data_IF_242909120964
#
_entry.id   IF_242909120964
#
_cell.length_a   1.000
_cell.length_b   1.000
_cell.length_c   1.000
_cell.angle_alpha   90.00
_cell.angle_beta   90.00
_cell.angle_gamma   90.00
#
_symmetry.space_group_name_H-M   'P 1'
#
loop_
_entity.id
_entity.type
_entity.pdbx_description
1 polymer ?
#
# COMPACT_ATOMS: atom_id res chain seq x y z
N UNK A 1 23.88 72.91 20.65
CA UNK A 1 22.53 73.03 20.45
C UNK A 1 22.24 71.33 19.97
N UNK A 2 21.71 70.49 20.95
CA UNK A 2 20.19 70.53 20.61
C UNK A 2 19.46 69.42 19.17
N UNK A 3 19.26 68.65 19.12
CA UNK A 3 18.43 67.43 20.11
C UNK A 3 18.40 66.15 19.17
N UNK A 4 18.01 65.27 19.83
CA UNK A 4 16.40 64.31 19.72
C UNK A 4 16.55 62.96 19.37
N UNK A 5 16.79 62.08 20.36
CA UNK A 5 16.61 60.50 20.30
C UNK A 5 14.96 60.09 20.12
N UNK A 6 15.13 59.28 19.12
CA UNK A 6 13.86 58.29 19.11
C UNK A 6 14.31 57.01 18.11
N UNK A 7 14.76 55.77 19.08
CA UNK A 7 14.42 55.06 19.72
C UNK A 7 13.78 54.22 18.88
N UNK A 8 13.75 53.24 18.54
CA UNK A 8 13.48 51.10 19.17
C UNK A 8 11.81 50.99 18.37
N UNK A 9 12.64 49.92 17.60
CA UNK A 9 11.40 48.85 16.62
C UNK A 9 12.05 47.48 16.05
N UNK A 10 13.33 46.68 16.53
CA UNK A 10 13.68 45.51 15.80
C UNK A 10 12.67 44.79 16.29
N UNK A 11 12.08 44.48 15.57
CA UNK A 11 11.00 43.29 15.83
C UNK A 11 12.05 42.13 15.27
N UNK A 12 12.09 41.54 16.80
CA UNK A 12 13.17 39.99 16.32
C UNK A 12 12.16 38.90 15.66
N UNK A 13 11.66 38.95 14.81
CA UNK A 13 10.81 37.90 14.07
C UNK A 13 12.10 36.73 14.14
N UNK A 14 11.96 35.91 15.44
CA UNK A 14 12.56 34.91 15.80
C UNK A 14 11.85 33.86 14.86
N UNK A 15 12.37 33.10 13.27
CA UNK A 15 12.05 32.33 12.44
C UNK A 15 12.67 31.08 13.63
N UNK A 16 11.58 30.36 14.30
CA UNK A 16 11.37 29.27 14.61
C UNK A 16 11.94 28.09 13.45
N UNK A 17 13.18 27.64 13.25
CA UNK A 17 13.82 26.84 12.55
C UNK A 17 12.76 25.33 13.37
N UNK A 18 11.87 24.79 13.11
CA UNK A 18 11.41 23.48 13.04
C UNK A 18 12.14 22.51 12.52
N UNK A 19 13.18 22.22 13.29
CA UNK A 19 14.28 20.75 12.89
C UNK A 19 13.53 19.40 12.94
N UNK A 20 12.87 18.73 11.90
CA UNK A 20 12.34 18.14 12.02
C UNK A 20 13.83 16.64 11.98
N UNK A 21 13.91 16.91 13.37
CA UNK A 21 15.01 15.21 13.40
C UNK A 21 14.34 14.09 12.93
N UNK A 22 15.21 13.69 11.68
CA UNK A 22 14.03 12.20 11.11
C UNK A 22 15.68 11.18 11.66
N UNK A 23 14.27 10.36 12.27
CA UNK A 23 14.85 9.24 12.85
C UNK A 23 16.19 8.41 12.48
N UNK A 24 16.87 7.76 12.99
CA UNK A 24 18.03 7.23 12.60
C UNK A 24 17.27 5.22 12.51
N UNK A 25 16.94 5.63 11.24
CA UNK A 25 16.48 4.09 11.14
C UNK A 25 17.15 2.94 11.44
N UNK A 26 17.64 1.71 12.50
CA UNK A 26 18.44 0.71 13.05
C UNK A 26 17.66 -0.55 11.98
N UNK A 27 18.38 -1.56 11.67
CA UNK A 27 18.44 -2.56 11.21
C UNK A 27 18.25 -3.35 12.61
N UNK A 28 17.33 -4.37 12.66
CA UNK A 28 17.17 -5.29 13.62
C UNK A 28 16.01 -4.58 14.57
N UNK A 29 15.32 -3.30 14.67
CA UNK A 29 14.45 -2.88 15.13
C UNK A 29 13.16 -2.31 14.04
N UNK A 30 13.69 -1.37 13.25
CA UNK A 30 12.34 -0.54 12.56
C UNK A 30 12.92 -1.43 10.93
N UNK A 31 13.48 -1.60 10.57
CA UNK A 31 13.75 -2.71 9.44
C UNK A 31 14.13 -3.89 9.09
N UNK A 32 14.18 -4.90 8.57
CA UNK A 32 15.46 -5.78 8.64
C UNK A 32 15.86 -5.97 6.86
N UNK A 33 16.77 -6.11 6.84
CA UNK A 33 17.37 -6.06 5.10
C UNK A 33 17.53 -7.29 4.79
N UNK A 34 16.15 -7.52 3.56
CA UNK A 34 15.73 -9.13 3.15
C UNK A 34 17.02 -9.11 1.81
N UNK A 35 17.46 -8.11 1.50
CA UNK A 35 18.53 -8.68 -0.01
C UNK A 35 19.45 -7.90 0.13
N UNK A 36 20.58 -8.17 -0.15
CA UNK A 36 21.86 -7.04 -0.30
C UNK A 36 22.05 -6.33 -1.66
N UNK A 37 21.38 -7.02 -2.53
CA UNK A 37 21.23 -6.40 -4.01
C UNK A 37 20.08 -5.35 -3.94
N UNK A 38 20.49 -3.90 -4.24
CA UNK A 38 19.26 -3.29 -3.98
C UNK A 38 18.44 -3.18 -6.12
N UNK A 39 17.15 -3.14 -6.17
CA UNK A 39 16.98 -3.41 -7.52
C UNK A 39 16.97 -2.19 -8.06
N UNK A 40 17.36 -2.50 -9.23
CA UNK A 40 17.15 -1.01 -10.93
C UNK A 40 15.68 -0.91 -10.38
N UNK A 41 14.67 -1.70 -9.63
CA UNK A 41 13.35 -1.09 -10.00
C UNK A 41 13.12 -0.51 -8.79
N UNK A 42 12.94 0.92 -8.75
CA UNK A 42 12.63 1.82 -7.21
C UNK A 42 11.30 1.34 -6.72
N UNK A 43 10.69 0.33 -5.99
CA UNK A 43 9.45 -0.01 -5.36
C UNK A 43 9.28 -0.03 -4.13
N UNK A 44 7.96 0.17 -3.30
CA UNK A 44 7.34 0.16 -2.58
C UNK A 44 6.31 -1.17 -2.13
N UNK A 45 6.29 -2.29 -1.89
CA UNK A 45 5.22 -3.21 -1.97
C UNK A 45 4.76 -3.40 -0.58
N UNK A 46 3.49 -2.80 -0.55
CA UNK A 46 2.95 -3.39 0.71
C UNK A 46 2.10 -5.04 0.45
N UNK A 47 2.32 -5.78 1.62
CA UNK A 47 1.70 -6.96 1.03
C UNK A 47 0.47 -7.17 2.31
N UNK A 48 -0.87 -7.32 2.05
CA UNK A 48 -2.28 -7.10 2.69
C UNK A 48 -3.13 -8.49 2.17
N UNK A 49 -3.79 -8.65 3.05
CA UNK A 49 -4.99 -9.07 2.92
C UNK A 49 -6.52 -8.82 3.26
N UNK A 50 -7.08 -8.71 2.40
CA UNK A 50 -8.99 -8.24 2.74
C UNK A 50 -9.06 -8.93 3.86
N UNK A 51 -8.60 -10.31 3.74
CA UNK A 51 -9.23 -11.02 6.01
C UNK A 51 -8.43 -10.40 6.91
N UNK A 52 -7.54 -9.58 6.60
CA UNK A 52 -6.70 -9.09 7.59
C UNK A 52 -7.15 -7.89 8.84
N UNK A 53 -7.43 -7.80 9.92
CA UNK A 53 -8.20 -6.40 10.33
C UNK A 53 -7.13 -5.14 10.44
N UNK A 54 -5.60 -5.59 10.06
CA UNK A 54 -5.15 -4.74 10.36
C UNK A 54 -4.57 -3.94 8.92
N UNK A 55 -4.76 -4.77 8.34
CA UNK A 55 -5.13 -4.74 6.85
C UNK A 55 -5.96 -3.51 6.75
N UNK A 56 -6.85 -3.74 6.89
CA UNK A 56 -8.45 -2.94 7.17
C UNK A 56 -8.07 -1.87 7.49
N UNK A 57 -7.42 -1.69 8.74
CA UNK A 57 -6.99 -0.68 9.75
C UNK A 57 -6.41 0.06 8.66
N UNK A 58 -5.42 -0.15 8.71
CA UNK A 58 -4.02 0.14 7.61
C UNK A 58 -4.82 1.23 6.54
N UNK A 59 -5.93 0.60 5.60
CA UNK A 59 -6.38 1.36 4.40
C UNK A 59 -7.37 1.85 4.81
N UNK A 60 -8.31 1.81 5.58
CA UNK A 60 -9.65 1.79 6.18
C UNK A 60 -9.67 3.51 7.23
N UNK A 61 -8.71 2.80 8.17
CA UNK A 61 -8.70 4.38 9.22
C UNK A 61 -7.62 4.83 9.14
N UNK A 62 -6.29 4.56 9.25
CA UNK A 62 -4.89 4.72 9.38
C UNK A 62 -4.62 5.71 8.07
N UNK A 63 -5.29 5.27 7.34
CA UNK A 63 -4.68 5.44 5.67
C UNK A 63 -3.36 5.36 5.53
N UNK A 64 -2.78 4.85 5.87
CA UNK A 64 -1.01 4.57 5.71
C UNK A 64 -0.76 3.92 4.41
N UNK A 65 -1.54 3.50 3.35
CA UNK A 65 -1.24 3.56 2.18
C UNK A 65 -0.97 5.09 0.94
N UNK A 66 -1.84 5.44 1.60
CA UNK A 66 -2.22 7.39 1.23
C UNK A 66 -0.64 7.70 1.31
N UNK A 67 -0.32 7.71 2.73
CA UNK A 67 0.80 8.56 3.52
C UNK A 67 1.97 8.09 2.79
N UNK A 68 2.49 6.41 2.42
CA UNK A 68 3.21 6.62 2.12
C UNK A 68 3.40 7.31 0.35
N UNK A 69 2.40 6.67 -0.05
CA UNK A 69 2.67 7.08 -1.38
C UNK A 69 2.27 8.89 -1.67
N UNK A 70 2.62 9.41 -0.65
CA UNK A 70 2.66 10.88 -0.64
C UNK A 70 3.83 11.36 -0.23
N UNK A 71 4.62 10.58 0.60
CA UNK A 71 6.08 10.54 0.90
C UNK A 71 6.93 9.90 -0.20
N UNK A 72 6.47 9.55 -1.14
CA UNK A 72 7.34 8.62 -1.79
C UNK A 72 7.98 9.84 -3.15
N UNK A 73 9.60 10.02 -3.28
CA UNK A 73 10.05 10.30 -4.54
C UNK A 73 8.99 9.98 -5.92
N UNK A 74 9.26 11.09 -6.70
CA UNK A 74 8.42 10.72 -8.04
C UNK A 74 8.64 9.48 -8.96
N UNK A 75 9.81 8.93 -8.82
CA UNK A 75 10.76 7.35 -9.25
C UNK A 75 10.54 6.51 -8.47
N UNK A 76 9.53 6.39 -7.61
CA UNK A 76 9.43 5.11 -6.54
C UNK A 76 7.89 5.24 -7.04
N UNK A 77 7.81 3.78 -7.06
CA UNK A 77 6.55 3.05 -7.35
C UNK A 77 5.81 2.28 -6.13
N UNK A 78 4.63 2.57 -5.62
CA UNK A 78 3.49 2.04 -4.77
C UNK A 78 3.06 1.10 -5.41
N UNK A 79 2.97 -0.25 -4.51
CA UNK A 79 1.89 -1.24 -5.10
C UNK A 79 1.57 -2.13 -3.84
N UNK A 80 1.03 -2.62 -3.83
CA UNK A 80 -0.38 -3.42 -2.84
C UNK A 80 -0.46 -4.58 -3.95
N UNK A 81 0.01 -5.72 -2.93
CA UNK A 81 0.05 -7.39 -3.57
C UNK A 81 -0.74 -8.36 -1.98
N UNK A 82 -1.48 -8.78 -3.07
CA UNK A 82 -2.77 -9.77 -1.78
C UNK A 82 -1.90 -11.00 -1.76
N UNK A 83 -1.85 -11.42 -0.33
CA UNK A 83 -1.06 -12.57 -0.11
C UNK A 83 -2.21 -13.57 0.09
N UNK A 84 -2.17 -14.85 -0.26
CA UNK A 84 -3.08 -16.42 -0.78
C UNK A 84 -3.49 -17.25 1.01
N UNK A 85 -2.92 -16.76 1.53
CA UNK A 85 -2.62 -17.84 2.86
C UNK A 85 -3.35 -17.57 3.62
N UNK A 86 -4.00 -16.22 3.87
CA UNK A 86 -4.82 -15.67 4.77
C UNK A 86 -6.68 -15.52 4.84
N UNK A 87 -7.01 -16.17 5.46
CA UNK A 87 -8.94 -16.31 4.88
C UNK A 87 -9.29 -17.59 3.87
N UNK A 88 -10.63 -18.17 3.62
CA UNK A 88 -11.12 -19.04 3.05
C UNK A 88 -11.11 -18.69 1.55
N UNK A 89 -11.26 -17.53 0.99
CA UNK A 89 -11.27 -17.55 -0.37
C UNK A 89 -10.08 -16.01 -0.88
N UNK A 90 -8.66 -16.80 0.20
CA UNK A 90 -7.48 -15.99 0.25
C UNK A 90 -7.02 -15.93 -1.96
N UNK A 91 -6.87 -16.83 -2.07
CA UNK A 91 -6.49 -17.13 -3.30
C UNK A 91 -7.61 -16.71 -4.92
N UNK A 92 -8.85 -16.84 -4.38
CA UNK A 92 -9.61 -16.06 -5.17
C UNK A 92 -9.80 -14.94 -5.40
N UNK A 93 -9.63 -14.11 -4.04
CA UNK A 93 -9.08 -12.71 -3.96
C UNK A 93 -8.17 -12.20 -4.52
N UNK A 94 -6.70 -13.04 -4.22
CA UNK A 94 -5.74 -12.15 -4.66
C UNK A 94 -5.68 -12.43 -6.60
N UNK A 95 -6.86 -13.23 -7.27
CA UNK A 95 -7.18 -13.15 -8.53
C UNK A 95 -7.71 -12.75 -9.05
N UNK A 96 -8.78 -12.00 -7.91
CA UNK A 96 -9.57 -10.46 -8.19
C UNK A 96 -8.81 -9.18 -8.16
N UNK A 97 -8.21 -9.03 -7.22
CA UNK A 97 -7.06 -8.14 -6.92
C UNK A 97 -6.26 -8.29 -8.43
N UNK A 98 -5.49 -9.06 -8.76
CA UNK A 98 -4.97 -9.50 -10.29
C UNK A 98 -6.07 -8.62 -11.03
N UNK A 99 -7.02 -8.96 -11.32
CA UNK A 99 -8.00 -8.21 -12.27
C UNK A 99 -8.07 -6.64 -11.85
N UNK A 100 -8.49 -6.52 -10.95
CA UNK A 100 -8.84 -5.23 -10.73
C UNK A 100 -7.38 -3.92 -10.81
N UNK A 101 -6.01 -5.14 -10.92
CA UNK A 101 -5.11 -3.72 -11.06
C UNK A 101 -5.03 -3.90 -12.78
N UNK A 102 -5.29 -5.34 -13.41
CA UNK A 102 -5.06 -4.86 -14.50
C UNK A 102 -6.30 -4.17 -15.01
N UNK A 103 -7.29 -4.14 -14.64
CA UNK A 103 -8.76 -2.83 -15.09
C UNK A 103 -8.16 -1.36 -14.31
N UNK A 104 -7.58 -1.45 -13.93
CA UNK A 104 -7.80 -0.07 -13.13
C UNK A 104 -8.50 0.27 -12.09
N UNK A 105 -8.90 -0.77 -11.88
CA UNK A 105 -10.23 -1.10 -10.97
C UNK A 105 -10.12 -0.74 -9.62
N UNK A 106 -8.92 -0.85 -8.71
CA UNK A 106 -8.57 -0.69 -7.62
C UNK A 106 -9.48 0.01 -6.41
N UNK A 107 -9.51 1.26 -6.85
CA UNK A 107 -10.20 2.19 -6.33
C UNK A 107 -11.69 1.80 -5.63
N UNK A 108 -12.51 1.31 -6.79
CA UNK A 108 -13.51 0.65 -7.29
C UNK A 108 -13.95 -0.37 -5.84
N UNK A 109 -12.98 -1.08 -6.03
CA UNK A 109 -13.52 -2.56 -5.54
C UNK A 109 -12.63 -2.70 -3.91
N UNK A 110 -11.65 -2.22 -3.75
CA UNK A 110 -10.85 -2.21 -2.67
C UNK A 110 -11.96 -2.17 -1.38
N UNK A 111 -12.65 -1.18 -0.87
CA UNK A 111 -13.44 -0.41 0.01
C UNK A 111 -14.65 -2.12 0.49
N UNK A 112 -15.57 -2.26 -0.79
CA UNK A 112 -16.30 -3.62 -0.49
C UNK A 112 -15.82 -5.16 -0.22
N UNK A 113 -14.59 -5.08 -1.15
CA UNK A 113 -14.33 -6.19 -0.87
C UNK A 113 -13.73 -6.44 0.70
N UNK A 114 -12.86 -5.28 0.95
CA UNK A 114 -12.15 -4.88 2.61
C UNK A 114 -14.15 -5.69 3.53
N UNK A 115 -14.70 -4.74 3.34
CA UNK A 115 -15.89 -4.68 3.98
C UNK A 115 -16.67 -6.00 4.18
N UNK A 116 -17.12 -6.97 2.95
CA UNK A 116 -17.19 -8.19 2.57
C UNK A 116 -16.47 -9.22 3.50
N UNK A 117 -14.93 -9.17 3.12
CA UNK A 117 -14.16 -10.04 3.77
C UNK A 117 -14.10 -9.77 5.42
N UNK A 118 -13.86 -9.15 6.39
CA UNK A 118 -14.41 -8.93 7.31
C UNK A 118 -15.53 -9.37 8.17
N UNK A 119 -16.51 -8.93 7.20
CA UNK A 119 -17.50 -9.95 7.95
C UNK A 119 -18.04 -11.48 7.68
N UNK A 120 -16.88 -11.96 6.77
CA UNK A 120 -16.52 -13.57 6.75
C UNK A 120 -17.89 -13.58 5.06
N UNK A 121 -18.22 -12.71 4.81
CA UNK A 121 -19.47 -12.69 3.71
C UNK A 121 -19.18 -13.77 2.34
N UNK A 122 -17.90 -13.56 1.67
CA UNK A 122 -17.17 -14.36 0.95
C UNK A 122 -16.90 -16.06 0.87
N UNK A 123 -17.99 -15.91 0.41
CA UNK A 123 -18.03 -18.14 0.55
C UNK A 123 -17.53 -18.82 -0.99
N UNK A 124 -17.72 -17.73 -1.98
CA UNK A 124 -17.11 -18.23 -3.59
C UNK A 124 -16.95 -16.79 -4.52
N UNK A 125 -15.83 -17.36 -5.47
CA UNK A 125 -15.74 -16.68 -6.50
C UNK A 125 -16.87 -15.73 -7.30
N UNK A 126 -18.07 -16.14 -7.19
CA UNK A 126 -19.41 -15.09 -7.30
C UNK A 126 -20.14 -14.47 -6.55
N UNK A 127 -19.29 -14.57 -5.08
CA UNK A 127 -19.66 -12.73 -4.60
C UNK A 127 -18.53 -11.69 -4.40
N UNK A 128 -17.33 -12.83 -5.20
CA UNK A 128 -16.26 -11.22 -5.27
C UNK A 128 -17.34 -10.98 -6.52
N UNK A 129 -17.30 -11.58 -7.57
CA UNK A 129 -17.96 -10.77 -8.72
C UNK A 129 -19.02 -10.55 -8.71
N UNK A 130 -19.93 -10.79 -7.77
CA UNK A 130 -20.78 -9.66 -7.60
C UNK A 130 -20.48 -7.87 -7.00
N UNK A 131 -19.56 -7.99 -5.92
CA UNK A 131 -19.15 -7.09 -5.52
C UNK A 131 -18.32 -5.82 -6.90
N UNK A 132 -17.48 -6.72 -7.98
CA UNK A 132 -16.96 -6.24 -8.98
C UNK A 132 -18.07 -5.79 -9.44
N UNK A 133 -19.28 -6.19 -9.72
CA UNK A 133 -20.41 -5.36 -11.18
C UNK A 133 -21.06 -4.28 -10.32
N UNK A 134 -21.67 -4.88 -9.05
CA UNK A 134 -21.72 -3.78 -8.31
C UNK A 134 -21.35 -2.22 -8.34
N UNK A 135 -19.75 -2.21 -8.82
CA UNK A 135 -18.96 -1.41 -8.23
C UNK A 135 -17.97 -0.90 -9.51
N UNK A 136 -18.75 -1.00 -11.07
CA UNK A 136 -18.87 -0.60 -12.11
C UNK A 136 -17.72 -0.99 -13.13
N UNK A 137 -17.33 -2.40 -12.85
CA UNK A 137 -16.96 -3.65 -13.52
C UNK A 137 -17.84 -3.96 -14.49
N UNK A 138 -18.10 -4.15 -15.64
CA UNK A 138 -19.14 -5.20 -16.49
C UNK A 138 -18.57 -6.63 -16.62
N UNK A 139 -19.68 -7.48 -16.69
CA UNK A 139 -19.56 -8.95 -16.51
C UNK A 139 -18.49 -8.95 -17.81
N UNK A 140 -18.30 -8.41 -18.65
CA UNK A 140 -17.44 -8.99 -19.77
C UNK A 140 -15.96 -8.65 -19.32
N UNK A 141 -16.30 -7.54 -18.68
CA UNK A 141 -14.63 -7.47 -18.08
C UNK A 141 -14.38 -8.37 -16.86
N UNK A 142 -15.10 -8.51 -16.16
CA UNK A 142 -14.45 -9.50 -15.12
C UNK A 142 -14.73 -11.07 -16.05
N UNK A 143 -15.35 -11.44 -16.25
CA UNK A 143 -16.01 -12.68 -17.01
C UNK A 143 -14.77 -13.53 -18.14
N UNK A 144 -14.47 -12.29 -19.40
CA UNK A 144 -13.45 -12.25 -19.90
C UNK A 144 -12.21 -12.12 -19.10
N UNK A 145 -11.84 -11.20 -18.39
CA UNK A 145 -10.69 -11.02 -17.63
C UNK A 145 -10.10 -11.58 -16.57
N UNK A 146 -10.78 -12.43 -15.67
CA UNK A 146 -10.78 -12.83 -14.39
C UNK A 146 -9.01 -13.86 -15.08
N UNK A 147 -9.23 -14.63 -15.49
CA UNK A 147 -8.63 -15.93 -16.52
C UNK A 147 -7.38 -15.53 -17.44
N UNK A 148 -7.29 -14.13 -17.68
CA UNK A 148 -6.22 -13.85 -19.09
C UNK A 148 -5.37 -14.10 -18.30
N UNK A 149 -4.29 -14.02 -19.54
CA UNK A 149 -2.50 -13.84 -19.38
C UNK A 149 -2.30 -13.03 -18.75
N UNK A 150 -2.87 -11.50 -18.36
CA UNK A 150 -2.57 -10.35 -17.96
C UNK A 150 -2.38 -10.57 -16.48
N UNK A 151 -3.72 -11.15 -15.51
CA UNK A 151 -3.78 -11.62 -14.71
C UNK A 151 -3.59 -12.62 -13.90
N UNK A 152 -3.58 -13.95 -15.12
CA UNK A 152 -2.45 -15.11 -14.69
C UNK A 152 -0.77 -14.82 -13.94
N UNK A 153 -0.59 -14.00 -15.00
CA UNK A 153 1.13 -13.40 -15.04
C UNK A 153 0.86 -12.20 -13.59
N UNK A 154 -0.13 -11.23 -12.97
CA UNK A 154 -0.55 -10.84 -12.19
C UNK A 154 -0.76 -11.51 -10.58
N UNK A 155 -1.41 -12.32 -10.63
CA UNK A 155 -1.21 -13.82 -9.70
C UNK A 155 0.34 -13.69 -9.28
N UNK A 156 0.84 -14.68 -10.11
CA UNK A 156 2.11 -15.43 -9.99
C UNK A 156 3.12 -14.56 -9.63
N UNK A 157 2.83 -13.23 -9.88
CA UNK A 157 4.14 -12.03 -9.89
C UNK A 157 3.83 -11.80 -7.78
N UNK A 158 2.59 -11.63 -7.24
CA UNK A 158 2.07 -11.26 -6.35
C UNK A 158 2.84 -12.86 -5.07
N UNK A 159 1.75 -13.86 -5.40
CA UNK A 159 2.56 -15.17 -4.92
C UNK A 159 3.74 -14.91 -4.52
N UNK A 160 4.70 -15.15 -6.09
CA UNK A 160 5.90 -15.03 -5.97
C UNK A 160 6.58 -14.48 -5.34
N UNK A 161 6.25 -13.14 -5.24
CA UNK A 161 6.83 -11.99 -4.74
C UNK A 161 6.90 -12.23 -2.92
N UNK A 162 5.48 -12.70 -2.58
CA UNK A 162 5.34 -13.15 -0.46
C UNK A 162 6.17 -14.57 -0.69
N UNK A 163 6.80 -15.39 -1.33
CA UNK A 163 6.91 -16.54 -0.73
C UNK A 163 8.66 -15.67 -1.24
N UNK A 164 8.99 -15.05 -2.14
CA UNK A 164 10.31 -15.05 -2.16
C UNK A 164 10.83 -13.55 -1.03
N UNK A 165 10.42 -13.00 -0.89
CA UNK A 165 10.45 -11.98 0.82
C UNK A 165 9.71 -12.79 1.49
N UNK A 166 9.29 -13.94 1.76
CA UNK A 166 8.94 -14.70 3.48
C UNK A 166 8.11 -14.23 4.01
N UNK A 167 7.46 -13.04 3.36
CA UNK A 167 5.91 -12.91 3.91
C UNK A 167 5.95 -13.95 4.84
N UNK A 168 5.31 -13.61 5.96
CA UNK A 168 4.62 -14.60 7.11
C UNK A 168 3.79 -13.85 8.00
N UNK A 169 3.53 -12.62 7.90
CA UNK A 169 2.56 -12.14 8.31
C UNK A 169 2.13 -10.53 7.51
N UNK A 170 1.06 -10.04 7.58
CA UNK A 170 0.63 -8.95 6.77
C UNK A 170 -0.30 -7.79 7.96
N UNK A 171 -0.26 -6.61 7.88
CA UNK A 171 0.39 -5.70 7.02
C UNK A 171 1.74 -6.05 6.89
N UNK A 172 2.51 -5.86 5.64
CA UNK A 172 4.19 -6.00 5.46
C UNK A 172 4.43 -5.09 4.26
N UNK A 173 5.79 -4.23 4.46
CA UNK A 173 5.89 -3.08 3.50
C UNK A 173 7.67 -3.60 3.39
N UNK A 174 7.71 -3.80 2.06
CA UNK A 174 9.41 -4.43 1.38
C UNK A 174 9.57 -2.92 0.27
N UNK A 175 10.76 -2.07 0.48
CA UNK A 175 11.19 -1.34 0.20
C UNK A 175 12.55 -2.19 -1.10
N UNK A 176 12.00 -1.67 -2.14
CA UNK A 176 13.20 -2.72 -2.87
C UNK A 176 14.41 -1.16 -3.73
N UNK A 177 14.46 -0.09 -2.31
CA UNK A 177 15.27 0.35 -2.79
C UNK A 177 16.06 0.94 -1.57
N UNK A 178 17.87 1.37 -1.20
CA UNK A 178 18.64 1.58 -0.43
C UNK A 178 18.71 2.46 0.92
N UNK A 179 17.05 2.90 0.73
CA UNK A 179 16.62 3.61 2.33
C UNK A 179 15.64 2.63 2.87
N UNK A 180 15.82 2.76 3.73
CA UNK A 180 14.36 1.68 4.72
C UNK A 180 12.96 2.45 4.64
N UNK A 181 11.76 1.79 4.24
CA UNK A 181 10.47 2.61 4.47
C UNK A 181 10.24 3.10 6.00
N UNK A 182 10.23 4.23 6.11
CA UNK A 182 9.15 4.55 7.48
C UNK A 182 7.64 4.11 7.31
N UNK A 183 7.01 2.81 7.25
CA UNK A 183 5.92 2.72 7.17
C UNK A 183 4.72 3.91 8.71
#
# INVERSE_FOLDING_TARGET
MKKVLLALGLGVSTLMSVNSFAADLQEGKQYVQVSQQASQQKEVIEFFSFYCPHCYAFEMEYKIPQQVVDALPKDVKFKQYHVNFLGRQSENLTRAWALAMALGAESKVKSPLFEAAQKDALKSMDDIRAIFLSNGVTAEQFDGGINSFAVNGLVNKQVNAAEQFKVRGVPDFLCKWKIPCKP
#
